data_IF_042351420668
#
_entry.id   IF_042351420668
#
_cell.length_a   1.000
_cell.length_b   1.000
_cell.length_c   1.000
_cell.angle_alpha   90.00
_cell.angle_beta   90.00
_cell.angle_gamma   90.00
#
_symmetry.space_group_name_H-M   'P 1'
#
loop_
_entity.id
_entity.type
_entity.pdbx_description
1 polymer ?
#
# COMPACT_ATOMS: atom_id res chain seq x y z
N UNK A 1 -11.30 -47.07 31.98
CA UNK A 1 -10.06 -46.47 32.19
C UNK A 1 -9.28 -47.00 31.32
N UNK A 2 -8.56 -46.31 30.67
CA UNK A 2 -7.74 -44.81 31.03
C UNK A 2 -7.95 -43.78 30.00
N UNK A 3 -8.17 -42.41 30.20
CA UNK A 3 -8.10 -41.32 29.75
C UNK A 3 -6.66 -40.74 29.60
N UNK A 4 -5.95 -40.32 28.45
CA UNK A 4 -4.94 -39.78 28.45
C UNK A 4 -5.30 -38.25 29.04
N UNK A 5 -4.26 -37.73 29.75
CA UNK A 5 -4.01 -36.09 29.79
C UNK A 5 -2.64 -36.42 29.19
N UNK A 6 -2.47 -34.45 28.82
CA UNK A 6 -3.29 -33.82 28.44
C UNK A 6 -2.25 -32.86 28.02
N UNK A 7 -2.30 -32.11 26.64
CA UNK A 7 -1.37 -31.08 25.51
C UNK A 7 -1.51 -29.72 26.69
N UNK A 8 -0.14 -28.88 27.22
CA UNK A 8 -0.08 -27.68 27.62
C UNK A 8 1.00 -28.26 28.79
N UNK A 9 2.21 -27.74 28.49
CA UNK A 9 3.27 -27.40 29.36
C UNK A 9 3.66 -26.25 28.94
N UNK A 10 3.06 -24.91 28.96
CA UNK A 10 3.32 -23.78 28.95
C UNK A 10 4.78 -23.55 29.98
N UNK A 11 5.15 -23.76 29.52
CA UNK A 11 6.78 -23.42 30.62
C UNK A 11 7.29 -21.69 30.83
N UNK A 12 6.24 -21.44 31.56
CA UNK A 12 6.91 -20.02 32.23
C UNK A 12 8.24 -19.89 32.23
N UNK A 13 8.58 -20.74 32.71
CA UNK A 13 10.78 -20.76 33.08
C UNK A 13 11.60 -20.49 31.61
N UNK A 14 10.70 -20.84 31.07
CA UNK A 14 11.61 -20.46 29.48
C UNK A 14 11.34 -19.24 28.66
N UNK A 15 9.87 -18.96 29.33
CA UNK A 15 9.57 -17.60 28.93
C UNK A 15 10.34 -16.45 29.37
N UNK A 16 10.43 -16.73 30.62
CA UNK A 16 11.49 -16.00 31.71
C UNK A 16 12.72 -15.91 31.57
N UNK A 17 13.55 -17.20 30.59
CA UNK A 17 14.70 -17.19 30.34
C UNK A 17 15.12 -16.22 29.34
N UNK A 18 13.68 -16.32 28.27
CA UNK A 18 13.95 -15.91 27.07
C UNK A 18 14.01 -14.05 27.08
N UNK A 19 13.16 -13.76 28.65
CA UNK A 19 12.58 -12.05 28.56
C UNK A 19 14.22 -11.70 29.49
N UNK A 20 15.16 -12.99 30.40
CA UNK A 20 16.38 -12.34 30.73
C UNK A 20 17.08 -12.22 29.77
N UNK A 21 17.12 -13.33 28.71
CA UNK A 21 18.05 -12.54 27.49
C UNK A 21 17.99 -11.22 26.86
N UNK A 22 16.65 -11.05 26.88
CA UNK A 22 16.58 -9.97 26.08
C UNK A 22 16.92 -8.85 26.57
N UNK A 23 16.86 -8.59 27.87
CA UNK A 23 17.15 -7.52 28.88
C UNK A 23 19.14 -7.12 28.94
N UNK A 24 19.21 -8.16 28.50
CA UNK A 24 20.98 -7.66 27.91
C UNK A 24 21.15 -7.40 26.43
N UNK A 25 20.38 -6.79 26.02
CA UNK A 25 20.46 -6.47 24.36
C UNK A 25 20.99 -4.65 25.12
N UNK A 26 22.65 -4.30 24.72
CA UNK A 26 22.80 -3.21 24.49
C UNK A 26 21.92 -1.83 23.61
N UNK A 27 21.61 -1.08 24.45
CA UNK A 27 20.76 0.21 24.23
C UNK A 27 21.71 0.58 22.44
N UNK A 28 20.34 0.84 21.40
CA UNK A 28 21.16 1.41 19.82
C UNK A 28 21.66 2.81 20.44
N UNK A 29 23.14 2.41 19.73
CA UNK A 29 23.90 3.84 19.43
C UNK A 29 23.39 4.77 19.37
N UNK A 30 23.46 6.07 20.57
CA UNK A 30 22.45 7.33 20.10
C UNK A 30 22.59 7.96 18.90
N UNK A 31 23.65 7.81 18.12
CA UNK A 31 23.82 8.64 16.79
C UNK A 31 23.10 7.52 15.93
N UNK A 32 22.93 6.20 15.72
CA UNK A 32 21.83 5.62 15.09
C UNK A 32 20.14 5.95 15.43
N UNK A 33 19.90 6.30 16.67
CA UNK A 33 18.65 6.64 16.82
C UNK A 33 18.43 8.40 16.42
N UNK A 34 19.44 8.94 16.64
CA UNK A 34 19.00 10.90 16.40
C UNK A 34 19.28 10.21 14.67
N UNK A 35 19.72 9.52 13.45
CA UNK A 35 20.04 9.60 12.69
C UNK A 35 18.18 8.83 11.83
N UNK A 36 17.65 7.62 12.86
CA UNK A 36 16.46 7.48 12.38
C UNK A 36 15.37 8.11 12.52
N UNK A 37 15.11 9.24 13.56
CA UNK A 37 14.93 10.36 14.51
C UNK A 37 14.71 11.41 12.73
N UNK A 38 15.80 11.57 12.42
CA UNK A 38 16.36 12.71 11.11
C UNK A 38 15.95 12.27 9.52
N UNK A 39 15.43 11.02 9.97
CA UNK A 39 14.98 10.30 8.46
C UNK A 39 13.26 10.54 8.59
N UNK A 40 12.56 10.34 9.82
CA UNK A 40 11.32 10.96 9.74
C UNK A 40 10.86 12.84 9.85
N UNK A 41 11.96 13.02 9.34
CA UNK A 41 11.98 14.99 9.82
C UNK A 41 12.71 15.42 8.39
N UNK A 42 12.81 14.20 7.64
CA UNK A 42 12.81 14.69 5.72
C UNK A 42 11.30 14.87 5.40
N UNK A 43 11.17 15.95 4.88
CA UNK A 43 9.79 16.11 4.25
C UNK A 43 10.54 15.77 2.62
N UNK A 44 10.24 14.84 1.95
CA UNK A 44 9.97 14.48 0.19
C UNK A 44 10.29 15.98 -0.15
N UNK A 45 11.04 16.67 -0.50
CA UNK A 45 10.93 18.11 -1.04
C UNK A 45 10.08 17.72 -2.93
N UNK A 46 9.33 17.48 -2.79
CA UNK A 46 8.43 17.99 -4.27
C UNK A 46 7.75 19.52 -4.04
N UNK A 47 8.30 19.68 -5.24
CA UNK A 47 7.78 20.88 -5.35
C UNK A 47 5.93 20.76 -5.54
N UNK A 48 5.56 21.75 -4.29
CA UNK A 48 3.94 21.06 -4.51
C UNK A 48 3.62 22.76 -5.20
N UNK A 49 2.93 22.42 -5.72
CA UNK A 49 2.38 24.04 -6.14
C UNK A 49 1.14 24.54 -5.90
N UNK A 50 1.33 24.45 -4.73
CA UNK A 50 -0.16 25.13 -3.68
C UNK A 50 -1.33 26.06 -4.54
N UNK A 51 -2.27 26.01 -4.98
CA UNK A 51 -3.57 26.58 -5.77
C UNK A 51 -4.80 26.67 -4.07
N UNK A 52 -4.96 27.51 -4.20
CA UNK A 52 -5.85 27.55 -2.65
C UNK A 52 -7.05 27.08 -2.77
N UNK A 53 -7.43 25.41 -2.12
CA UNK A 53 -8.61 25.40 -2.16
C UNK A 53 -9.63 25.73 -1.11
N UNK A 54 -10.16 26.68 -1.35
CA UNK A 54 -11.01 27.09 -0.04
C UNK A 54 -12.26 27.68 -0.66
N UNK A 55 -12.96 27.87 -1.66
CA UNK A 55 -14.48 27.88 -1.78
C UNK A 55 -15.35 26.42 -2.23
N UNK A 56 -15.38 25.39 -1.95
CA UNK A 56 -15.50 24.20 -3.28
C UNK A 56 -16.27 23.71 -2.37
N UNK A 57 -16.84 24.08 -1.10
CA UNK A 57 -17.39 23.37 -0.08
C UNK A 57 -18.81 23.53 -0.27
N UNK A 58 -19.39 24.47 -0.68
CA UNK A 58 -20.79 24.98 -0.33
C UNK A 58 -21.80 24.62 -1.58
N UNK A 59 -21.21 23.83 -2.66
CA UNK A 59 -22.28 23.46 -3.69
C UNK A 59 -21.98 21.88 -4.68
N UNK A 60 -22.28 21.04 -3.65
CA UNK A 60 -22.41 19.39 -3.86
C UNK A 60 -21.26 19.37 -5.36
N UNK A 61 -19.92 19.63 -5.20
CA UNK A 61 -19.35 19.35 -6.35
C UNK A 61 -18.02 18.01 -5.90
N UNK A 62 -18.35 17.29 -7.13
CA UNK A 62 -17.31 16.19 -6.59
C UNK A 62 -15.72 16.86 -7.20
N UNK A 63 -14.80 16.21 -5.71
CA UNK A 63 -13.70 16.68 -5.92
C UNK A 63 -12.67 15.69 -6.72
N UNK A 64 -11.52 16.43 -7.27
CA UNK A 64 -10.96 15.50 -7.78
C UNK A 64 -9.52 15.82 -7.06
N UNK A 65 -9.24 14.52 -6.22
CA UNK A 65 -8.15 14.60 -5.22
C UNK A 65 -6.29 13.99 -6.23
N UNK A 66 -5.24 14.44 -5.69
CA UNK A 66 -3.86 14.25 -6.02
C UNK A 66 -3.50 13.43 -5.02
N UNK A 67 -3.11 12.12 -5.45
CA UNK A 67 -2.46 11.61 -4.81
C UNK A 67 -0.73 11.33 -4.90
N UNK A 68 -0.15 11.43 -3.70
CA UNK A 68 1.43 11.74 -3.87
C UNK A 68 1.52 9.83 -3.69
N UNK A 69 2.73 9.29 -4.25
CA UNK A 69 3.45 7.95 -4.32
C UNK A 69 4.29 8.38 -2.59
N UNK A 70 4.45 7.56 -1.72
CA UNK A 70 4.84 7.73 -0.90
C UNK A 70 5.82 6.55 -0.86
N UNK A 71 5.21 5.11 -1.25
CA UNK A 71 5.74 4.06 -0.80
C UNK A 71 5.92 2.87 -2.17
N UNK A 72 7.24 2.73 -2.78
CA UNK A 72 7.40 1.27 -3.61
C UNK A 72 8.22 0.44 -3.60
N UNK A 73 7.59 -1.23 -3.23
CA UNK A 73 8.43 -1.70 -2.68
C UNK A 73 9.45 -2.49 -3.29
N UNK A 74 8.82 -2.15 -4.97
CA UNK A 74 9.62 -2.51 -5.90
C UNK A 74 11.26 -1.25 -6.55
N UNK A 75 10.75 0.14 -5.66
CA UNK A 75 11.61 1.01 -6.06
C UNK A 75 12.97 0.77 -4.67
N UNK A 76 14.30 0.16 -5.86
CA UNK A 76 15.34 -0.21 -5.41
C UNK A 76 16.00 1.49 -5.47
N UNK A 77 15.70 2.49 -4.51
CA UNK A 77 16.11 3.70 -4.75
C UNK A 77 17.40 3.33 -3.58
N UNK A 78 18.78 3.69 -4.12
CA UNK A 78 19.64 3.90 -3.04
C UNK A 78 20.09 2.99 -2.08
N UNK A 79 20.37 1.95 -1.80
CA UNK A 79 21.08 0.85 -1.22
C UNK A 79 20.83 1.53 0.30
N UNK A 80 19.92 1.98 1.32
CA UNK A 80 19.61 2.37 2.41
C UNK A 80 19.83 1.08 3.16
N UNK A 81 21.41 0.47 3.55
CA UNK A 81 21.89 -0.49 4.55
C UNK A 81 21.03 -0.51 5.57
N UNK A 82 20.47 -2.01 5.72
CA UNK A 82 19.86 -2.03 6.74
C UNK A 82 18.56 -2.66 6.28
N UNK A 83 17.72 -2.67 5.00
CA UNK A 83 16.43 -3.42 4.28
C UNK A 83 16.77 -4.52 4.75
N UNK A 84 16.87 -5.52 5.45
CA UNK A 84 16.16 -6.99 5.51
C UNK A 84 15.25 -7.46 4.68
N UNK A 85 15.00 -7.05 3.42
CA UNK A 85 14.10 -7.39 2.70
C UNK A 85 14.89 -8.44 1.75
N UNK A 86 14.73 -9.95 2.37
CA UNK A 86 15.03 -11.03 1.69
C UNK A 86 14.81 -10.82 -0.04
N UNK A 87 16.27 -10.71 -0.93
CA UNK A 87 16.01 -10.65 -1.90
C UNK A 87 16.15 -12.08 -2.97
N UNK A 88 14.91 -12.62 -2.11
CA UNK A 88 14.63 -13.95 -2.57
C UNK A 88 13.80 -13.75 -4.00
N UNK A 89 14.78 -14.03 -4.57
CA UNK A 89 14.25 -14.28 -6.00
C UNK A 89 13.03 -14.25 -6.85
N UNK A 90 13.43 -13.41 -7.75
CA UNK A 90 12.68 -12.53 -9.04
C UNK A 90 11.51 -11.64 -9.48
N UNK A 91 11.01 -11.34 -10.48
CA UNK A 91 10.25 -10.58 -10.95
C UNK A 91 8.62 -10.74 -10.49
N UNK A 92 8.60 -12.20 -9.43
CA UNK A 92 7.32 -12.37 -8.84
C UNK A 92 6.97 -12.01 -7.76
N UNK A 93 7.77 -11.46 -7.03
CA UNK A 93 7.37 -10.87 -5.92
C UNK A 93 6.22 -9.63 -5.90
N UNK A 94 5.55 -9.92 -4.73
CA UNK A 94 4.18 -9.08 -4.57
C UNK A 94 4.70 -7.35 -4.51
N UNK A 95 4.22 -6.83 -5.23
CA UNK A 95 4.57 -5.26 -5.27
C UNK A 95 3.90 -4.66 -4.27
N UNK A 96 4.16 -3.69 -3.47
CA UNK A 96 3.09 -2.88 -2.50
C UNK A 96 3.47 -1.23 -2.85
N UNK A 97 2.28 -0.72 -2.96
CA UNK A 97 2.85 0.85 -3.16
C UNK A 97 1.76 1.52 -2.15
N UNK A 98 2.19 2.76 -1.62
CA UNK A 98 1.45 3.50 -0.91
C UNK A 98 1.58 4.66 -1.07
N UNK A 99 0.12 5.31 -1.21
CA UNK A 99 0.15 6.69 -1.90
C UNK A 99 -0.79 7.26 -0.79
N UNK A 100 -0.60 8.38 -0.34
CA UNK A 100 -1.14 9.85 0.51
C UNK A 100 -1.87 10.82 -0.76
N UNK A 101 -3.37 11.35 -0.07
CA UNK A 101 -3.86 12.37 -0.19
C UNK A 101 -4.51 13.10 0.87
N UNK A 102 -4.85 14.26 0.85
CA UNK A 102 -5.58 15.21 1.24
C UNK A 102 -5.99 14.18 3.06
N UNK A 103 -5.37 13.74 4.02
CA UNK A 103 -5.81 13.18 5.04
C UNK A 103 -6.16 11.49 4.76
N UNK A 104 -6.00 10.89 3.76
CA UNK A 104 -6.09 9.22 3.12
C UNK A 104 -4.84 9.02 3.06
N UNK A 105 -4.53 7.72 3.49
CA UNK A 105 -3.57 6.74 2.92
C UNK A 105 -4.61 5.56 1.81
N UNK A 106 -3.34 5.35 0.86
CA UNK A 106 -3.94 4.64 0.10
C UNK A 106 -2.88 3.51 0.13
N UNK A 107 -3.39 1.99 0.35
CA UNK A 107 -2.48 0.87 0.30
C UNK A 107 -2.86 -0.16 -1.03
N UNK A 108 -2.00 -0.38 -1.65
CA UNK A 108 -2.68 -0.91 -2.90
C UNK A 108 -1.48 -2.35 -2.87
N UNK A 109 -1.59 -3.33 -3.67
CA UNK A 109 -0.57 -4.87 -3.70
C UNK A 109 -1.28 -5.15 -5.06
N UNK A 110 0.01 -5.76 -5.74
CA UNK A 110 -0.13 -6.48 -7.22
C UNK A 110 0.65 -7.57 -6.75
N UNK A 111 -0.20 -8.71 -6.90
CA UNK A 111 0.40 -10.11 -6.59
C UNK A 111 -0.44 -10.91 -7.79
N UNK A 112 1.14 -11.76 -7.95
CA UNK A 112 1.68 -12.12 -9.38
C UNK A 112 0.69 -13.74 -9.46
N UNK A 113 -0.29 -14.21 -10.59
CA UNK A 113 -0.61 -14.95 -10.46
C UNK A 113 0.02 -15.86 -11.55
N UNK A 114 0.21 -17.20 -12.14
CA UNK A 114 0.49 -17.95 -13.42
C UNK A 114 1.68 -17.67 -13.66
N UNK A 115 2.76 -17.49 -12.28
CA UNK A 115 4.39 -17.45 -12.63
C UNK A 115 4.17 -15.94 -13.49
N UNK A 116 3.44 -14.76 -13.10
CA UNK A 116 3.62 -13.60 -13.36
C UNK A 116 2.93 -12.80 -14.63
N UNK A 117 1.86 -13.67 -15.53
CA UNK A 117 1.49 -13.52 -17.00
C UNK A 117 -0.25 -13.04 -16.05
N UNK A 118 -0.57 -12.98 -15.11
CA UNK A 118 -2.09 -12.09 -14.40
C UNK A 118 -1.82 -11.99 -12.93
N UNK A 119 -2.11 -10.93 -13.11
CA UNK A 119 -2.09 -10.16 -11.96
C UNK A 119 -3.49 -10.23 -10.84
N UNK A 120 -3.34 -9.88 -9.28
CA UNK A 120 -4.61 -9.15 -9.00
C UNK A 120 -4.05 -7.95 -8.19
N UNK A 121 -4.61 -6.69 -8.24
CA UNK A 121 -5.14 -5.77 -7.96
C UNK A 121 -5.75 -5.78 -6.78
N UNK A 122 -5.09 -6.01 -5.44
CA UNK A 122 -5.93 -5.18 -4.15
C UNK A 122 -5.94 -4.22 -3.46
N UNK A 123 -6.45 -3.30 -2.63
CA UNK A 123 -6.03 -2.44 -1.88
C UNK A 123 -6.71 -1.94 -0.81
N UNK A 124 -6.46 -1.15 0.12
CA UNK A 124 -7.57 -0.54 1.10
C UNK A 124 -7.30 1.25 1.08
N UNK A 125 -8.12 2.15 0.98
CA UNK A 125 -8.48 3.41 1.60
C UNK A 125 -8.83 3.13 2.67
N UNK A 126 -7.54 4.26 3.70
CA UNK A 126 -7.38 4.49 5.14
C UNK A 126 -7.79 5.96 5.29
N UNK A 127 -9.05 6.12 5.80
CA UNK A 127 -9.39 7.83 6.05
C UNK A 127 -10.87 7.15 6.54
N UNK A 128 -10.98 9.13 6.86
CA UNK A 128 -12.55 8.96 7.34
C UNK A 128 -13.80 8.43 6.22
N UNK A 129 -13.84 7.99 5.53
CA UNK A 129 -14.56 7.61 4.73
C UNK A 129 -14.53 6.11 4.40
N UNK A 130 -15.73 5.12 4.85
CA UNK A 130 -15.39 3.60 4.64
C UNK A 130 -16.30 2.59 3.32
N UNK A 131 -16.87 4.12 2.74
CA UNK A 131 -17.80 3.05 1.66
C UNK A 131 -17.22 3.84 0.56
N UNK A 132 -17.41 3.10 -1.04
CA UNK A 132 -17.05 4.02 -1.72
C UNK A 132 -17.40 2.78 -3.05
N UNK A 133 -15.68 2.74 -4.22
CA UNK A 133 -15.78 1.88 -5.63
C UNK A 133 -14.53 1.96 -5.68
N UNK A 134 -14.37 1.06 -6.40
CA UNK A 134 -12.52 1.10 -7.07
C UNK A 134 -12.90 1.01 -8.52
N UNK A 135 -12.58 1.32 -9.82
CA UNK A 135 -12.50 1.47 -11.28
C UNK A 135 -11.60 1.05 -11.51
N UNK A 136 -10.59 -0.51 -12.46
CA UNK A 136 -9.70 -0.47 -12.95
C UNK A 136 -10.50 -0.16 -14.57
N UNK A 137 -9.59 1.13 -14.99
CA UNK A 137 -9.69 1.33 -16.50
C UNK A 137 -7.98 0.85 -17.48
N UNK A 138 -8.40 0.77 -18.63
CA UNK A 138 -7.31 0.68 -19.66
C UNK A 138 -6.74 1.95 -19.31
N UNK A 139 -4.94 1.86 -20.02
CA UNK A 139 -4.66 3.68 -19.93
C UNK A 139 -5.13 4.20 -21.08
N UNK A 140 -5.36 5.67 -20.79
CA UNK A 140 -6.06 6.07 -22.21
C UNK A 140 -4.77 6.27 -23.34
N UNK A 141 -5.16 5.84 -24.37
CA UNK A 141 -4.91 6.24 -25.31
C UNK A 141 -4.88 7.48 -25.33
N UNK A 142 -3.39 8.45 -25.91
CA UNK A 142 -3.56 10.04 -26.05
C UNK A 142 -4.21 10.67 -26.55
N UNK A 143 -5.66 10.09 -27.12
CA UNK A 143 -6.62 11.03 -27.91
C UNK A 143 -7.75 10.29 -27.79
N UNK A 144 -8.37 9.68 -26.57
CA UNK A 144 -9.75 8.79 -26.51
C UNK A 144 -10.33 9.52 -25.01
N UNK A 145 -11.26 9.70 -25.39
CA UNK A 145 -12.40 9.89 -24.25
C UNK A 145 -12.08 8.86 -23.61
N UNK A 146 -12.83 9.00 -22.02
CA UNK A 146 -12.60 7.99 -21.10
C UNK A 146 -12.83 6.67 -21.47
N UNK A 147 -11.98 6.15 -21.25
CA UNK A 147 -12.41 4.25 -21.59
C UNK A 147 -13.12 4.00 -20.36
N UNK A 148 -14.35 2.84 -21.26
CA UNK A 148 -15.54 2.60 -19.80
C UNK A 148 -14.22 1.57 -18.97
N UNK A 149 -14.52 1.08 -17.73
CA UNK A 149 -14.23 0.33 -16.91
C UNK A 149 -14.25 -1.05 -17.51
N UNK A 150 -13.34 -1.80 -17.02
CA UNK A 150 -12.52 -2.83 -16.95
C UNK A 150 -13.60 -3.93 -16.19
N UNK A 151 -12.80 -3.00 -14.50
CA UNK A 151 -13.95 -3.62 -13.56
C UNK A 151 -14.19 -2.80 -12.83
N UNK A 152 -15.49 -3.01 -12.04
CA UNK A 152 -15.50 -2.19 -11.19
C UNK A 152 -16.31 -3.02 -9.33
N UNK A 153 -15.55 -2.26 -8.68
CA UNK A 153 -15.91 -3.21 -7.05
C UNK A 153 -16.04 -2.26 -6.69
N UNK A 154 -17.10 -2.34 -5.45
CA UNK A 154 -17.57 -1.71 -4.34
C UNK A 154 -16.59 -1.89 -2.89
N UNK A 155 -16.06 -1.27 -2.44
CA UNK A 155 -15.63 -1.44 -0.94
C UNK A 155 -16.14 -2.09 -0.28
N UNK A 156 -15.53 -3.18 0.68
CA UNK A 156 -16.08 -3.66 1.67
C UNK A 156 -16.21 -2.65 3.00
N UNK A 157 -16.69 -3.27 4.05
CA UNK A 157 -16.72 -2.26 5.45
C UNK A 157 -16.09 -1.45 5.85
N UNK A 158 -14.28 -2.46 5.14
CA UNK A 158 -13.05 -2.15 5.87
C UNK A 158 -12.33 -0.93 4.90
N UNK A 159 -13.19 -0.64 3.70
CA UNK A 159 -12.82 0.15 2.81
C UNK A 159 -11.36 -0.63 1.42
N UNK A 160 -11.84 -1.91 1.95
CA UNK A 160 -10.91 -2.64 0.88
C UNK A 160 -11.53 -3.08 -0.23
N UNK A 161 -10.87 -3.34 -1.51
CA UNK A 161 -11.47 -3.75 -2.69
C UNK A 161 -10.24 -4.78 -3.36
N UNK A 162 -10.34 -5.83 -4.18
CA UNK A 162 -9.69 -6.39 -4.64
C UNK A 162 -10.48 -6.73 -6.58
N UNK A 163 -9.73 -6.99 -7.10
CA UNK A 163 -9.77 -7.11 -8.53
C UNK A 163 -10.12 -8.54 -8.83
N UNK A 164 -11.07 -8.96 -9.89
CA UNK A 164 -10.79 -10.46 -10.50
C UNK A 164 -9.16 -10.22 -11.34
N UNK A 165 -8.39 -11.20 -11.72
CA UNK A 165 -6.88 -11.83 -12.32
C UNK A 165 -7.17 -10.45 -13.58
N UNK A 166 -6.36 -9.80 -14.07
CA UNK A 166 -6.34 -9.05 -14.70
C UNK A 166 -4.84 -9.30 -15.46
N UNK A 167 -4.70 -9.00 -16.91
CA UNK A 167 -3.02 -8.81 -17.47
C UNK A 167 -2.39 -7.81 -17.24
N UNK A 168 -0.81 -8.20 -17.22
CA UNK A 168 -0.19 -7.24 -17.04
C UNK A 168 0.03 -6.26 -18.18
N UNK A 169 0.44 -4.74 -17.96
CA UNK A 169 -0.42 -3.21 -18.88
C UNK A 169 0.00 -2.37 -17.79
N UNK A 170 -0.40 -0.95 -18.68
CA UNK A 170 -0.82 -0.05 -18.50
C UNK A 170 -2.26 -0.03 -17.84
N UNK A 171 -2.24 0.52 -16.73
CA UNK A 171 -3.89 0.51 -16.13
C UNK A 171 -4.08 2.31 -15.39
N UNK A 172 -5.18 2.42 -15.01
CA UNK A 172 -5.50 3.28 -14.52
C UNK A 172 -6.87 2.75 -13.04
N UNK A 173 -6.13 3.27 -11.92
CA UNK A 173 -7.54 2.79 -11.01
C UNK A 173 -8.00 3.89 -10.39
N UNK A 174 -9.56 4.33 -10.40
CA UNK A 174 -10.01 5.30 -10.20
C UNK A 174 -10.79 4.97 -8.62
N UNK A 175 -9.94 5.90 -7.72
CA UNK A 175 -10.94 5.57 -6.05
C UNK A 175 -12.11 6.56 -6.28
N UNK A 176 -13.65 6.38 -5.87
CA UNK A 176 -14.48 7.18 -5.96
C UNK A 176 -15.14 7.03 -4.52
N UNK A 177 -15.15 7.78 -3.75
CA UNK A 177 -16.36 7.79 -2.57
C UNK A 177 -17.47 9.09 -3.33
N UNK A 178 -18.27 9.23 -2.03
CA UNK A 178 -19.48 10.21 -2.10
C UNK A 178 -19.18 11.56 -2.59
N UNK A 179 -17.85 12.35 -2.43
CA UNK A 179 -17.24 13.87 -3.05
C UNK A 179 -16.33 13.97 -3.12
N UNK A 180 -15.11 12.71 -3.34
CA UNK A 180 -14.14 12.61 -4.16
C UNK A 180 -13.64 11.48 -5.05
N UNK A 181 -13.07 11.84 -5.67
CA UNK A 181 -12.20 10.95 -6.73
C UNK A 181 -10.57 11.53 -6.60
N UNK A 182 -10.38 9.94 -7.01
CA UNK A 182 -8.89 10.16 -7.27
C UNK A 182 -8.42 9.25 -8.53
N UNK A 183 -7.37 9.44 -9.07
CA UNK A 183 -7.04 8.80 -10.07
C UNK A 183 -5.03 8.16 -10.12
N UNK A 184 -5.51 7.12 -10.42
CA UNK A 184 -3.54 6.52 -9.79
C UNK A 184 -3.35 5.97 -11.50
N UNK A 185 -2.11 6.27 -12.06
CA UNK A 185 -1.53 5.72 -13.25
C UNK A 185 -0.68 4.37 -12.46
N UNK A 186 -1.25 3.36 -13.17
CA UNK A 186 -0.28 1.99 -12.79
C UNK A 186 0.00 1.40 -13.68
N UNK A 187 1.21 0.64 -13.74
CA UNK A 187 1.95 0.13 -14.32
C UNK A 187 2.42 -1.47 -13.70
N UNK A 188 1.38 -2.41 -14.57
CA UNK A 188 1.81 -4.18 -14.23
C UNK A 188 2.57 -4.51 -14.99
N UNK A 189 4.12 -5.02 -14.59
CA UNK A 189 5.15 -5.43 -15.46
C UNK A 189 4.62 -6.97 -15.93
N UNK A 190 4.55 -7.94 -16.56
CA UNK A 190 4.63 -9.49 -17.15
C UNK A 190 5.82 -9.78 -16.23
N UNK A 191 5.93 -10.82 -15.68
CA UNK A 191 7.26 -11.53 -16.08
C UNK A 191 7.46 -11.67 -17.25
N UNK A 192 9.21 -11.79 -17.40
CA UNK A 192 9.85 -12.36 -18.56
C UNK A 192 9.99 -13.51 -18.81
#
# INVERSE_FOLDING_TARGET
MNQPPNPAEDDDEALAAALGASRVLQDAPEALVLRAIGLWQQPAAVPVSAAPAAVASALGGLRRLVATLVFDSLDHGALAGGRRGAATLGHLAARQLLYSTEGRDIDLRLTPLDGGARWVLSGQVLGPELSGRAELRPAPAADTAAASPLQVVPWNELAEFEFAPMEAGPCHLVLSAADWTVELGLFVRAAP
#
